data_IF_600023571649
#
_entry.id   IF_600023571649
#
_cell.length_a   1.000
_cell.length_b   1.000
_cell.length_c   1.000
_cell.angle_alpha   90.00
_cell.angle_beta   90.00
_cell.angle_gamma   90.00
#
_symmetry.space_group_name_H-M   'P 1'
#
loop_
_entity.id
_entity.type
_entity.pdbx_description
1 polymer ?
#
# COMPACT_ATOMS: atom_id res chain seq x y z
N UNK A 1 3.37 -13.51 -13.25
CA UNK A 1 3.16 -13.31 -15.09
C UNK A 1 1.73 -12.47 -15.15
N UNK A 2 0.78 -10.92 -15.14
CA UNK A 2 -0.27 -10.65 -15.16
C UNK A 2 -0.59 -10.92 -16.22
N UNK A 3 -0.25 -11.31 -17.46
CA UNK A 3 -0.97 -11.51 -18.74
C UNK A 3 -2.19 -12.50 -18.62
N UNK A 4 -1.83 -13.66 -17.99
CA UNK A 4 -3.10 -14.61 -17.81
C UNK A 4 -3.71 -14.20 -16.38
N UNK A 5 -3.90 -13.30 -15.76
CA UNK A 5 -3.79 -13.37 -14.48
C UNK A 5 -5.60 -12.53 -14.65
N UNK A 6 -6.70 -13.42 -14.28
CA UNK A 6 -7.90 -12.95 -13.93
C UNK A 6 -7.86 -12.23 -12.35
N UNK A 7 -7.90 -10.93 -11.59
CA UNK A 7 -7.12 -10.40 -10.90
C UNK A 7 -8.26 -9.17 -11.08
N UNK A 8 -8.25 -8.60 -9.99
CA UNK A 8 -9.09 -7.25 -9.02
C UNK A 8 -8.42 -6.43 -8.58
N UNK A 9 -7.42 -5.62 -9.15
CA UNK A 9 -6.72 -4.33 -7.92
C UNK A 9 -7.09 -3.53 -7.67
N UNK A 10 -7.04 -3.02 -6.40
CA UNK A 10 -7.18 -1.51 -6.00
C UNK A 10 -5.70 -0.99 -5.65
N UNK A 11 -5.31 -0.01 -6.08
CA UNK A 11 -4.15 0.67 -5.80
C UNK A 11 -4.09 2.39 -5.25
N UNK A 12 -3.04 3.06 -4.83
CA UNK A 12 -2.97 4.12 -4.49
C UNK A 12 -2.28 5.01 -5.07
N UNK A 13 -1.80 4.37 -6.75
CA UNK A 13 -0.42 5.19 -6.97
C UNK A 13 -1.21 5.25 -8.77
N UNK A 14 -0.86 6.63 -8.97
CA UNK A 14 -1.42 7.06 -10.26
C UNK A 14 -0.19 6.46 -11.98
N UNK A 15 0.83 5.78 -11.31
CA UNK A 15 1.53 5.00 -12.13
C UNK A 15 1.35 3.47 -12.42
N UNK A 16 0.71 3.44 -11.15
CA UNK A 16 0.31 1.76 -11.36
C UNK A 16 -0.62 1.10 -11.94
N UNK A 17 -1.80 2.71 -11.61
CA UNK A 17 -2.93 2.09 -12.80
C UNK A 17 -3.11 2.74 -13.88
N UNK A 18 -2.26 3.29 -14.07
CA UNK A 18 -1.92 3.33 -15.84
C UNK A 18 -1.25 1.89 -16.18
N UNK A 19 -0.31 1.57 -15.76
CA UNK A 19 0.21 0.33 -16.15
C UNK A 19 -0.78 -0.80 -16.01
N UNK A 20 -1.94 -0.63 -14.71
CA UNK A 20 -2.94 -2.16 -14.98
C UNK A 20 -4.02 -1.19 -16.02
N UNK A 21 -3.94 -0.28 -16.31
CA UNK A 21 -5.20 -0.03 -17.74
C UNK A 21 -4.72 -0.70 -19.00
N UNK A 22 -3.65 -1.20 -18.70
CA UNK A 22 -2.91 -2.17 -20.04
C UNK A 22 -3.66 -3.10 -20.13
N UNK A 23 -3.73 -3.86 -19.32
CA UNK A 23 -4.35 -5.18 -19.38
C UNK A 23 -5.85 -5.55 -19.70
N UNK A 24 -6.43 -5.82 -20.19
CA UNK A 24 -7.47 -6.06 -20.44
C UNK A 24 -8.30 -6.81 -19.63
N UNK A 25 -7.19 -8.07 -19.23
CA UNK A 25 -8.29 -8.87 -18.13
C UNK A 25 -8.34 -8.54 -16.35
N UNK A 26 -7.75 -7.53 -16.19
CA UNK A 26 -7.44 -7.11 -15.01
C UNK A 26 -8.02 -6.01 -14.16
N UNK A 27 -9.46 -5.96 -13.87
CA UNK A 27 -9.91 -5.00 -13.62
C UNK A 27 -9.40 -4.35 -12.44
N UNK A 28 -9.57 -2.89 -12.39
CA UNK A 28 -7.97 -1.96 -11.72
C UNK A 28 -9.41 -1.08 -11.43
N UNK A 29 -9.00 -0.73 -10.03
CA UNK A 29 -9.74 0.80 -9.42
C UNK A 29 -8.38 1.44 -8.93
N UNK A 30 -8.72 2.57 -9.24
CA UNK A 30 -7.99 3.75 -8.66
C UNK A 30 -8.27 4.58 -7.42
N UNK A 31 -7.95 4.58 -6.27
CA UNK A 31 -8.50 5.40 -5.25
C UNK A 31 -7.94 6.86 -5.50
N UNK A 32 -8.92 7.62 -5.36
CA UNK A 32 -8.72 9.31 -5.17
C UNK A 32 -8.73 10.45 -4.02
N UNK A 33 -7.95 10.89 -3.97
CA UNK A 33 -7.52 11.81 -2.91
C UNK A 33 -6.73 12.52 -3.26
N UNK A 34 -5.89 13.48 -2.48
CA UNK A 34 -4.56 14.88 -2.63
C UNK A 34 -3.49 13.30 -3.20
N UNK A 35 -2.66 13.87 -4.61
CA UNK A 35 -1.77 13.07 -5.31
C UNK A 35 -0.34 13.83 -4.22
N UNK A 36 0.13 13.16 -4.19
CA UNK A 36 1.90 13.78 -3.11
C UNK A 36 2.81 13.99 -4.38
N UNK A 37 3.29 15.04 -4.88
CA UNK A 37 4.09 15.35 -6.00
C UNK A 37 5.01 14.57 -5.65
N UNK A 38 5.43 14.43 -7.20
CA UNK A 38 6.89 13.67 -7.47
C UNK A 38 7.16 12.22 -7.12
N UNK A 39 5.86 11.69 -6.38
CA UNK A 39 5.87 10.53 -5.93
C UNK A 39 4.32 9.40 -6.81
N UNK A 40 3.11 10.66 -6.69
CA UNK A 40 2.36 10.42 -7.53
C UNK A 40 1.84 9.01 -6.91
N UNK A 41 1.75 8.71 -5.77
CA UNK A 41 1.12 8.34 -4.65
C UNK A 41 -0.06 9.35 -4.28
N UNK A 42 -1.68 8.64 -4.15
CA UNK A 42 -2.30 9.05 -3.87
C UNK A 42 -2.84 8.67 -2.15
N UNK A 43 -3.60 9.96 -1.37
CA UNK A 43 -3.84 9.40 0.12
C UNK A 43 -4.60 10.58 0.61
N UNK A 44 -4.79 10.95 1.94
CA UNK A 44 -5.53 11.59 2.75
C UNK A 44 -7.14 11.11 2.95
N UNK A 45 -7.94 11.83 3.79
CA UNK A 45 -9.21 11.32 4.16
C UNK A 45 -10.09 10.66 2.99
N UNK A 46 -9.87 11.10 2.02
CA UNK A 46 -10.68 10.74 0.52
C UNK A 46 -10.44 9.15 0.12
N UNK A 47 -9.10 9.05 -0.09
CA UNK A 47 -8.38 7.61 -0.13
C UNK A 47 -8.85 6.98 0.87
N UNK A 48 -8.65 7.52 2.13
CA UNK A 48 -9.00 6.59 3.43
C UNK A 48 -10.86 5.92 3.15
N UNK A 49 -11.78 6.71 2.95
CA UNK A 49 -12.71 6.91 3.01
C UNK A 49 -13.12 5.44 1.46
N UNK A 50 -12.76 5.59 0.72
CA UNK A 50 -12.82 4.37 -0.58
C UNK A 50 -11.97 3.12 -0.44
N UNK A 51 -11.12 3.39 0.39
CA UNK A 51 -10.24 1.92 0.70
C UNK A 51 -11.27 1.01 1.49
N UNK A 52 -12.09 1.64 2.79
CA UNK A 52 -13.41 1.32 3.48
C UNK A 52 -14.09 0.65 2.56
N UNK A 53 -14.59 0.90 1.45
CA UNK A 53 -15.49 0.27 0.64
C UNK A 53 -15.36 -1.42 0.46
N UNK A 54 -13.77 -1.50 0.10
CA UNK A 54 -13.00 -2.91 -0.16
C UNK A 54 -12.82 -3.66 1.30
N UNK A 55 -12.83 -4.65 1.24
CA UNK A 55 -12.38 -6.03 1.36
C UNK A 55 -11.26 -6.90 0.74
N UNK A 56 -10.43 -7.39 0.47
CA UNK A 56 -9.05 -7.72 -0.40
C UNK A 56 -8.90 -9.07 0.47
N UNK A 57 -8.71 -9.75 -0.09
CA UNK A 57 -7.85 -11.24 -0.20
C UNK A 57 -6.26 -10.67 0.44
N UNK A 58 -5.75 -10.40 -0.54
CA UNK A 58 -4.73 -9.70 -0.05
C UNK A 58 -4.00 -7.76 -0.16
N UNK A 59 -3.46 -7.38 0.70
CA UNK A 59 -3.07 -6.50 0.54
C UNK A 59 -1.22 -6.18 0.16
N UNK A 60 -0.27 -5.36 -0.03
CA UNK A 60 0.83 -5.34 -0.30
C UNK A 60 1.28 -3.95 0.29
N UNK A 61 2.24 -4.06 0.96
CA UNK A 61 2.52 -2.42 1.26
C UNK A 61 4.28 -2.43 1.31
N UNK A 62 4.77 -1.10 1.21
CA UNK A 62 6.03 -1.31 1.25
C UNK A 62 6.58 -0.11 2.92
N UNK A 63 7.56 0.09 3.28
CA UNK A 63 8.04 0.55 4.09
C UNK A 63 9.46 1.65 3.65
N UNK A 64 9.68 2.39 4.29
CA UNK A 64 11.31 3.08 4.47
C UNK A 64 12.19 2.35 5.68
N UNK A 65 11.70 1.79 6.37
CA UNK A 65 12.56 1.46 7.28
C UNK A 65 11.70 0.03 8.07
N UNK A 66 12.19 -1.19 8.68
CA UNK A 66 11.42 -1.99 9.62
C UNK A 66 12.34 -2.14 10.61
N UNK A 67 12.17 -2.48 11.64
CA UNK A 67 13.08 -3.16 12.85
C UNK A 67 12.10 -4.14 13.54
N UNK A 68 12.56 -5.14 14.06
CA UNK A 68 11.86 -6.09 15.36
C UNK A 68 11.37 -4.83 16.26
N UNK A 69 12.12 -4.12 17.16
CA UNK A 69 11.54 -2.99 18.06
C UNK A 69 10.34 -2.41 17.77
N UNK A 70 10.76 -2.11 16.87
CA UNK A 70 9.88 -0.68 16.22
C UNK A 70 8.64 -1.07 15.61
N UNK A 71 8.66 -2.23 14.79
CA UNK A 71 7.56 -2.60 13.79
C UNK A 71 8.11 -2.00 12.24
N UNK A 72 6.85 -1.63 11.42
CA UNK A 72 7.22 -0.98 10.31
C UNK A 72 7.07 0.64 10.69
N UNK A 73 7.84 1.13 9.75
CA UNK A 73 8.06 2.70 9.84
C UNK A 73 8.07 3.41 8.41
N UNK A 74 7.81 4.55 8.30
CA UNK A 74 7.50 5.52 7.41
C UNK A 74 8.22 6.97 7.65
N UNK A 75 9.11 7.58 6.69
CA UNK A 75 9.57 8.87 7.00
C UNK A 75 8.53 10.07 6.34
N UNK A 76 7.37 9.74 6.22
CA UNK A 76 6.06 10.82 6.11
C UNK A 76 5.10 10.06 6.70
N UNK A 77 3.83 10.91 7.33
CA UNK A 77 2.86 10.87 7.96
C UNK A 77 1.58 10.42 6.57
N UNK A 78 2.03 11.13 5.25
CA UNK A 78 1.49 10.97 4.49
C UNK A 78 1.09 9.56 3.63
N UNK A 79 1.67 8.55 3.83
CA UNK A 79 1.07 6.89 3.60
C UNK A 79 1.03 6.15 4.60
N UNK A 80 1.34 6.43 5.82
CA UNK A 80 0.65 5.61 7.26
C UNK A 80 -0.93 5.40 7.06
N UNK A 81 -1.64 6.57 7.06
CA UNK A 81 -2.89 6.35 6.57
C UNK A 81 -3.75 5.47 5.79
N UNK A 82 -3.23 5.19 4.70
CA UNK A 82 -3.31 4.61 3.91
C UNK A 82 -2.79 2.90 3.79
N UNK A 83 -1.69 2.52 4.31
CA UNK A 83 -0.93 1.84 4.88
C UNK A 83 -1.89 1.02 5.94
N UNK A 84 -2.23 1.35 6.96
CA UNK A 84 -2.95 1.32 7.59
C UNK A 84 -3.91 0.29 7.86
N UNK A 85 -4.95 1.16 6.69
CA UNK A 85 -6.18 1.12 6.31
C UNK A 85 -6.19 -0.03 5.36
N UNK A 86 -5.03 -0.17 4.21
CA UNK A 86 -4.64 -1.77 3.78
C UNK A 86 -4.63 -2.84 4.62
N UNK A 87 -3.74 -2.80 5.78
CA UNK A 87 -3.82 -3.72 6.67
C UNK A 87 -5.28 -4.16 7.55
N UNK A 88 -5.85 -3.32 7.40
CA UNK A 88 -7.36 -3.39 8.03
C UNK A 88 -8.07 -4.13 7.45
N UNK A 89 -8.10 -3.95 6.24
CA UNK A 89 -8.75 -4.17 4.80
C UNK A 89 -8.85 -5.59 4.24
N UNK A 90 -7.16 -6.51 4.65
CA UNK A 90 -6.23 -7.20 3.65
C UNK A 90 -6.60 -8.64 5.11
N UNK A 91 -6.90 -9.56 3.94
CA UNK A 91 -6.44 -10.75 4.91
C UNK A 91 -5.22 -11.09 5.44
N UNK A 92 -4.62 -11.06 4.18
CA UNK A 92 -3.08 -11.48 3.89
C UNK A 92 -2.48 -10.43 3.72
N UNK A 93 -1.35 -9.72 4.33
CA UNK A 93 -0.57 -8.18 4.46
C UNK A 93 1.13 -9.19 4.03
N UNK A 94 1.44 -8.68 2.34
CA UNK A 94 2.83 -9.05 2.20
C UNK A 94 3.58 -7.83 2.23
N UNK A 95 4.48 -7.40 3.08
CA UNK A 95 5.73 -6.34 3.04
C UNK A 95 6.55 -6.53 2.00
N UNK A 96 6.56 -5.47 0.98
CA UNK A 96 7.68 -5.58 0.75
C UNK A 96 9.06 -4.81 0.96
N UNK A 97 10.04 -5.09 1.06
CA UNK A 97 11.26 -4.99 1.79
C UNK A 97 12.25 -5.37 0.70
N UNK A 98 13.52 -4.10 0.93
CA UNK A 98 14.65 -4.71 0.63
C UNK A 98 15.64 -4.71 1.43
N UNK A 99 16.83 -5.19 1.74
CA UNK A 99 17.70 -5.09 2.45
C UNK A 99 18.17 -4.27 3.54
N UNK A 100 18.15 -3.25 2.94
CA UNK A 100 18.58 -1.66 3.08
C UNK A 100 17.29 -1.12 4.21
N UNK A 101 16.64 -1.46 4.57
CA UNK A 101 15.29 -1.01 5.37
C UNK A 101 15.21 -1.87 6.48
N UNK A 102 16.14 -3.07 6.88
CA UNK A 102 15.94 -3.62 7.70
C UNK A 102 17.07 -3.15 9.04
N UNK A 103 16.52 -3.17 10.58
CA UNK A 103 17.70 -2.38 11.80
C UNK A 103 17.65 -1.06 11.53
N UNK A 104 16.38 -0.36 10.59
CA UNK A 104 16.41 1.23 10.28
C UNK A 104 15.09 1.69 11.23
N UNK A 105 14.99 2.87 11.81
CA UNK A 105 13.20 3.52 12.08
C UNK A 105 13.51 4.79 11.45
N UNK A 106 11.71 4.98 11.22
CA UNK A 106 11.68 6.08 10.82
C UNK A 106 10.96 6.85 11.65
N UNK A 107 10.65 7.98 11.86
CA UNK A 107 9.64 8.34 12.65
C UNK A 107 8.27 8.61 12.63
N UNK A 108 7.71 7.90 11.90
CA UNK A 108 6.05 7.48 11.72
C UNK A 108 5.79 6.17 11.93
N UNK A 109 5.60 5.38 12.96
CA UNK A 109 5.24 4.27 12.68
C UNK A 109 3.73 4.09 11.79
N UNK A 110 3.60 2.42 11.61
CA UNK A 110 3.10 1.82 10.41
C UNK A 110 2.08 1.26 11.48
N UNK A 111 2.89 0.19 11.56
CA UNK A 111 2.35 -1.48 12.18
C UNK A 111 3.43 -2.25 12.58
N UNK A 112 3.02 -2.91 13.64
CA UNK A 112 3.98 -4.05 14.08
C UNK A 112 4.37 -5.41 12.56
N UNK A 113 5.46 -6.02 12.93
CA UNK A 113 5.95 -7.06 12.19
C UNK A 113 4.29 -8.27 12.10
N UNK A 114 3.49 -8.45 13.23
CA UNK A 114 2.59 -9.24 13.10
C UNK A 114 1.90 -8.84 12.63
N UNK A 115 1.65 -7.64 11.69
CA UNK A 115 0.51 -7.69 11.07
C UNK A 115 1.09 -8.43 9.58
N UNK A 116 1.74 -9.35 9.51
CA UNK A 116 2.20 -9.24 8.06
C UNK A 116 1.71 -10.63 8.18
N UNK A 117 1.77 -11.30 6.95
CA UNK A 117 1.41 -12.75 6.93
C UNK A 117 0.96 -13.48 5.97
#
# INVERSE_FOLDING_TARGET
CLVDAKVKVICNDIKIANELGGFPHVESYIIGGLIRPGYFSVGESLALEMINAFAVERGFISCDALSIETGITNATMFEVGVKTRIIQRSREVILMADHSKFDTVEPHAVATLSCMG
#
